data_IF_412775844617
#
_entry.id   IF_412775844617
#
_cell.length_a   1.000
_cell.length_b   1.000
_cell.length_c   1.000
_cell.angle_alpha   90.00
_cell.angle_beta   90.00
_cell.angle_gamma   90.00
#
_symmetry.space_group_name_H-M   'P 1'
#
loop_
_entity.id
_entity.type
_entity.pdbx_description
1 polymer ?
#
# COMPACT_ATOMS: atom_id res chain seq x y z
N UNK A 1 -17.16 -42.07 -24.85
CA UNK A 1 -17.99 -40.83 -24.09
C UNK A 1 -16.55 -40.12 -23.05
N UNK A 2 -15.46 -39.60 -23.60
CA UNK A 2 -14.85 -38.92 -23.19
C UNK A 2 -14.70 -37.79 -21.92
N UNK A 3 -14.69 -37.60 -21.06
CA UNK A 3 -15.20 -36.61 -20.34
C UNK A 3 -14.36 -35.36 -20.20
N UNK A 4 -14.12 -34.59 -21.59
CA UNK A 4 -12.84 -33.45 -21.28
C UNK A 4 -13.53 -32.68 -20.41
N UNK A 5 -12.36 -32.37 -19.31
CA UNK A 5 -12.57 -31.90 -17.83
C UNK A 5 -12.04 -30.67 -18.25
N UNK A 6 -12.94 -29.22 -18.48
CA UNK A 6 -12.52 -27.77 -18.77
C UNK A 6 -11.50 -27.55 -17.89
N UNK A 7 -10.49 -27.67 -18.14
CA UNK A 7 -9.38 -27.02 -17.59
C UNK A 7 -9.60 -25.12 -17.45
N UNK A 8 -9.30 -24.84 -16.19
CA UNK A 8 -9.30 -23.49 -15.87
C UNK A 8 -8.48 -22.76 -16.59
N UNK A 9 -9.15 -21.50 -16.89
CA UNK A 9 -8.16 -20.42 -17.56
C UNK A 9 -7.08 -20.14 -16.97
N UNK A 10 -7.15 -20.11 -15.49
CA UNK A 10 -6.05 -19.80 -14.63
C UNK A 10 -4.72 -20.85 -14.70
N UNK A 11 -4.45 -21.73 -15.09
CA UNK A 11 -3.18 -22.83 -15.44
C UNK A 11 -2.48 -22.31 -16.53
N UNK A 12 -3.09 -21.68 -17.26
CA UNK A 12 -2.37 -21.28 -18.59
C UNK A 12 -1.52 -19.92 -17.99
N UNK A 13 -2.01 -18.98 -16.70
CA UNK A 13 -1.47 -17.55 -16.23
C UNK A 13 -0.43 -17.72 -15.77
N UNK A 14 0.09 -18.99 -15.01
CA UNK A 14 1.38 -19.07 -14.27
C UNK A 14 2.58 -19.48 -15.15
N UNK A 15 1.92 -19.61 -16.65
CA UNK A 15 3.81 -19.66 -18.00
C UNK A 15 4.46 -17.94 -18.01
N UNK A 16 3.56 -17.05 -17.83
CA UNK A 16 4.15 -15.52 -18.45
C UNK A 16 4.81 -14.55 -17.22
N UNK A 17 4.66 -15.06 -15.94
CA UNK A 17 5.44 -14.06 -15.41
C UNK A 17 6.94 -14.42 -15.34
N UNK A 18 7.68 -13.86 -15.53
CA UNK A 18 9.15 -14.45 -14.99
C UNK A 18 9.40 -14.06 -13.77
N UNK A 19 10.65 -15.06 -13.09
CA UNK A 19 11.04 -14.89 -11.41
C UNK A 19 11.76 -13.37 -11.60
N UNK A 20 11.13 -12.87 -10.40
CA UNK A 20 12.10 -11.79 -9.69
C UNK A 20 13.77 -12.16 -10.26
N UNK A 21 14.92 -11.08 -10.47
CA UNK A 21 16.22 -10.91 -10.83
C UNK A 21 16.88 -10.37 -10.13
N UNK A 22 18.03 -10.47 -9.18
CA UNK A 22 18.69 -9.76 -8.26
C UNK A 22 19.50 -8.48 -9.49
N UNK A 23 19.79 -8.93 -10.56
CA UNK A 23 20.77 -8.00 -10.95
C UNK A 23 19.59 -6.31 -11.25
N UNK A 24 18.19 -6.49 -11.27
CA UNK A 24 17.26 -5.58 -10.93
C UNK A 24 18.18 -4.29 -10.11
N UNK A 25 18.85 -4.75 -8.81
CA UNK A 25 19.53 -4.10 -7.74
C UNK A 25 20.63 -3.54 -8.32
N UNK A 26 21.20 -3.91 -9.18
CA UNK A 26 22.74 -4.20 -9.34
C UNK A 26 23.07 -2.96 -10.49
N UNK A 27 22.36 -2.41 -11.34
CA UNK A 27 22.43 -1.03 -12.02
C UNK A 27 23.02 0.26 -11.32
N UNK A 28 23.93 0.31 -10.69
CA UNK A 28 25.25 1.42 -10.42
C UNK A 28 24.33 2.76 -10.90
N UNK A 29 24.27 3.62 -9.86
CA UNK A 29 23.79 5.14 -10.30
C UNK A 29 22.84 5.02 -11.13
N UNK A 30 21.40 4.56 -11.10
CA UNK A 30 20.30 4.30 -11.72
C UNK A 30 18.91 3.77 -10.56
N UNK A 31 18.57 5.05 -9.65
CA UNK A 31 17.88 4.90 -8.52
C UNK A 31 16.42 4.41 -9.69
N UNK A 32 14.96 3.48 -8.49
CA UNK A 32 14.13 3.57 -9.37
C UNK A 32 13.38 4.51 -9.93
N UNK A 33 12.71 3.93 -11.10
CA UNK A 33 12.30 5.36 -12.10
C UNK A 33 11.48 6.43 -11.18
N UNK A 34 10.60 5.56 -9.91
CA UNK A 34 9.69 6.59 -9.14
C UNK A 34 10.62 7.37 -8.12
N UNK A 35 11.88 7.51 -8.29
CA UNK A 35 12.88 8.07 -7.33
C UNK A 35 12.33 9.36 -7.49
N UNK A 36 12.65 10.28 -5.82
CA UNK A 36 12.28 11.64 -6.07
C UNK A 36 13.85 12.46 -6.88
N UNK A 37 14.64 11.78 -6.74
CA UNK A 37 16.22 12.34 -6.67
C UNK A 37 16.43 13.01 -8.44
N UNK A 38 15.40 12.11 -9.22
CA UNK A 38 15.02 12.48 -10.28
C UNK A 38 14.22 13.69 -10.72
N UNK A 39 14.66 14.42 -11.70
CA UNK A 39 13.39 15.68 -12.07
C UNK A 39 12.50 15.42 -12.80
N UNK A 40 13.00 14.07 -13.47
CA UNK A 40 12.17 13.77 -14.86
C UNK A 40 11.42 12.37 -14.62
N UNK A 41 10.27 11.93 -15.23
CA UNK A 41 10.03 10.95 -15.46
C UNK A 41 10.41 9.79 -16.51
N UNK A 42 10.19 8.77 -16.84
CA UNK A 42 10.90 7.29 -17.82
C UNK A 42 10.10 8.11 -19.22
N UNK A 43 9.40 8.87 -19.33
CA UNK A 43 9.03 9.57 -20.73
C UNK A 43 9.54 11.11 -20.55
N UNK A 44 10.66 11.36 -20.27
CA UNK A 44 11.34 12.79 -20.10
C UNK A 44 10.71 13.64 -19.70
N UNK A 45 9.37 13.72 -19.17
CA UNK A 45 8.46 14.64 -19.10
C UNK A 45 8.80 15.28 -17.49
N UNK A 46 8.76 16.38 -16.82
CA UNK A 46 9.41 17.01 -15.81
C UNK A 46 8.52 17.24 -14.92
N UNK A 47 8.66 16.34 -13.43
CA UNK A 47 7.94 16.07 -12.89
C UNK A 47 7.09 17.73 -12.00
N UNK A 48 5.81 17.25 -11.40
CA UNK A 48 5.17 18.56 -11.01
C UNK A 48 4.69 19.29 -11.87
N UNK A 49 4.61 18.73 -13.36
CA UNK A 49 3.63 19.90 -14.39
C UNK A 49 2.34 19.12 -14.47
N UNK A 50 1.29 19.49 -15.27
CA UNK A 50 0.14 19.08 -15.34
C UNK A 50 0.53 17.83 -16.22
N UNK A 51 1.08 17.75 -17.13
CA UNK A 51 1.48 16.66 -17.83
C UNK A 51 2.05 15.61 -17.63
N UNK A 52 3.05 15.71 -16.28
CA UNK A 52 3.56 15.00 -15.75
C UNK A 52 2.71 13.98 -14.72
N UNK A 53 1.18 13.97 -14.80
CA UNK A 53 0.06 13.83 -13.59
C UNK A 53 -1.43 13.39 -14.35
N UNK A 54 -1.79 12.57 -13.63
CA UNK A 54 -2.87 11.79 -14.09
C UNK A 54 -3.81 12.07 -12.75
N UNK A 55 -4.34 13.10 -12.45
CA UNK A 55 -5.36 13.74 -11.10
C UNK A 55 -4.43 13.60 -9.95
N UNK A 56 -4.64 13.22 -8.76
CA UNK A 56 -3.24 13.58 -7.84
C UNK A 56 -2.58 12.44 -8.09
N UNK A 57 -2.09 11.92 -9.08
CA UNK A 57 -0.94 10.79 -9.34
C UNK A 57 0.29 11.50 -10.19
N UNK A 58 1.29 11.32 -10.19
CA UNK A 58 2.30 11.51 -10.94
C UNK A 58 2.00 10.27 -11.92
N UNK A 59 2.41 10.15 -13.14
CA UNK A 59 2.91 9.30 -14.11
C UNK A 59 4.19 8.94 -14.06
N UNK A 60 4.50 7.81 -13.87
CA UNK A 60 6.24 7.68 -13.60
C UNK A 60 6.42 6.58 -14.95
N UNK A 61 5.79 5.99 -15.55
CA UNK A 61 5.93 5.31 -16.70
C UNK A 61 4.53 5.43 -17.51
N UNK A 62 4.94 5.76 -17.99
CA UNK A 62 3.07 6.60 -19.34
C UNK A 62 2.53 5.28 -19.73
N UNK A 63 1.23 5.04 -19.00
CA UNK A 63 0.39 3.99 -19.28
C UNK A 63 0.57 2.60 -18.50
N UNK A 64 1.69 2.38 -17.53
CA UNK A 64 2.48 1.99 -16.58
C UNK A 64 2.48 1.85 -15.51
N UNK A 65 3.18 2.69 -15.05
CA UNK A 65 3.05 2.85 -13.51
C UNK A 65 2.83 4.65 -13.58
N UNK A 66 2.40 4.54 -11.91
CA UNK A 66 2.02 5.84 -11.36
C UNK A 66 2.18 5.90 -10.12
N UNK A 67 2.37 6.72 -9.33
CA UNK A 67 2.98 6.52 -8.10
C UNK A 67 2.02 8.05 -7.23
N UNK A 68 1.35 8.07 -6.12
CA UNK A 68 1.48 9.14 -5.05
C UNK A 68 1.73 9.30 -3.88
N UNK A 69 2.38 10.49 -3.89
CA UNK A 69 2.71 10.71 -2.22
C UNK A 69 2.92 11.50 -1.33
N UNK A 70 2.92 10.43 -0.08
CA UNK A 70 1.89 11.50 1.31
C UNK A 70 3.20 12.59 1.46
N UNK A 71 2.84 13.29 2.48
CA UNK A 71 3.65 14.50 3.40
C UNK A 71 4.60 13.75 4.97
N UNK A 72 4.01 12.32 5.51
CA UNK A 72 4.18 12.36 6.68
C UNK A 72 4.89 10.59 6.75
N UNK A 73 5.83 10.62 7.66
CA UNK A 73 7.08 9.62 7.41
C UNK A 73 6.42 9.08 8.82
N UNK A 74 6.36 7.60 9.44
CA UNK A 74 5.70 6.79 10.61
C UNK A 74 7.30 7.76 11.58
N UNK A 75 8.58 7.80 11.10
CA UNK A 75 9.77 8.29 12.07
C UNK A 75 9.79 9.53 11.77
N UNK A 76 8.46 10.08 11.63
CA UNK A 76 8.74 11.59 12.10
C UNK A 76 8.68 12.52 13.58
N UNK A 77 9.57 13.43 13.48
CA UNK A 77 9.55 13.90 15.10
C UNK A 77 8.25 14.05 16.08
N UNK A 78 7.22 14.30 15.11
CA UNK A 78 6.13 14.31 15.74
C UNK A 78 5.26 13.38 16.53
N UNK A 79 6.24 11.71 16.22
CA UNK A 79 5.93 10.75 16.88
C UNK A 79 7.02 10.37 17.66
N UNK A 80 6.21 9.37 18.62
CA UNK A 80 7.67 9.60 19.97
C UNK A 80 8.52 8.57 19.30
N UNK A 81 9.72 9.62 19.27
CA UNK A 81 11.06 9.14 18.86
C UNK A 81 11.65 7.66 19.43
N UNK A 82 10.75 6.63 20.57
CA UNK A 82 10.53 5.43 20.76
C UNK A 82 9.92 4.52 19.86
N UNK A 83 9.22 4.73 18.85
CA UNK A 83 8.51 4.10 17.81
C UNK A 83 9.47 3.35 17.12
N UNK A 84 9.58 2.22 17.51
CA UNK A 84 10.19 0.86 16.99
C UNK A 84 9.96 1.18 15.13
N UNK A 85 10.38 0.14 14.95
CA UNK A 85 10.34 0.11 13.00
C UNK A 85 8.67 -0.70 12.93
N UNK A 86 8.50 -1.44 13.63
CA UNK A 86 7.14 -1.70 13.76
C UNK A 86 5.72 -0.99 13.96
N UNK A 87 6.02 0.48 14.23
CA UNK A 87 4.91 1.35 13.89
C UNK A 87 4.29 1.36 12.89
N UNK A 88 5.59 1.31 11.38
CA UNK A 88 5.25 0.70 10.15
C UNK A 88 4.50 -0.48 9.69
N UNK A 89 4.49 -1.40 10.49
CA UNK A 89 3.53 -2.32 10.13
C UNK A 89 2.45 -2.07 10.52
N UNK A 90 2.09 -1.43 11.94
CA UNK A 90 0.82 -0.95 11.89
C UNK A 90 0.46 -0.29 10.35
N UNK A 91 0.58 0.55 10.44
CA UNK A 91 0.61 1.84 8.82
C UNK A 91 -0.01 1.01 8.24
N UNK A 92 0.71 -0.54 7.52
CA UNK A 92 0.87 -1.36 6.43
C UNK A 92 -0.71 -1.70 6.90
N UNK A 93 -0.54 -2.43 8.05
CA UNK A 93 -2.13 -2.86 8.19
C UNK A 93 -3.61 -1.74 7.71
N UNK A 94 -2.90 -0.58 8.80
CA UNK A 94 -4.27 0.17 8.18
C UNK A 94 -4.13 0.76 6.40
N UNK A 95 -3.10 0.63 5.68
CA UNK A 95 -3.10 0.77 4.42
C UNK A 95 -4.20 -0.24 3.82
N UNK A 96 -3.87 -1.53 4.05
CA UNK A 96 -5.12 -2.42 4.16
C UNK A 96 -6.32 -2.51 4.52
N UNK A 97 -6.58 -1.25 5.30
CA UNK A 97 -7.88 -0.95 5.84
C UNK A 97 -8.37 -0.14 4.73
N UNK A 98 -8.13 0.98 4.64
CA UNK A 98 -8.15 2.11 3.42
C UNK A 98 -8.19 1.43 1.77
N UNK A 99 -7.05 0.36 1.25
CA UNK A 99 -7.68 -0.29 0.30
C UNK A 99 -8.80 -1.29 0.41
N UNK A 100 -9.42 -1.38 1.41
CA UNK A 100 -10.73 -2.35 1.53
C UNK A 100 -11.88 -1.49 1.23
N UNK A 101 -11.50 -0.23 1.77
CA UNK A 101 -12.72 0.93 2.00
C UNK A 101 -12.78 1.94 0.46
N UNK A 102 -12.08 2.23 -0.08
CA UNK A 102 -11.91 2.99 -0.81
C UNK A 102 -10.61 2.62 -2.30
N UNK A 103 -11.60 2.73 -3.22
CA UNK A 103 -11.12 2.29 -4.46
C UNK A 103 -9.37 3.51 -4.43
N UNK A 104 -8.61 3.31 -5.39
CA UNK A 104 -7.35 3.56 -5.02
C UNK A 104 -7.63 4.98 -5.90
N UNK A 105 -8.63 5.58 -6.81
CA UNK A 105 -9.04 6.84 -7.73
C UNK A 105 -8.99 7.49 -6.25
N UNK A 106 -9.92 7.89 -5.20
CA UNK A 106 -9.67 8.49 -4.41
C UNK A 106 -9.01 8.37 -3.24
N UNK A 107 -7.61 7.82 -3.34
CA UNK A 107 -6.37 8.03 -2.85
C UNK A 107 -6.07 9.65 -2.64
N UNK A 108 -5.75 10.20 -1.47
CA UNK A 108 -4.99 11.33 -1.75
C UNK A 108 -3.78 11.29 -0.73
N UNK A 109 -2.49 12.26 -0.78
CA UNK A 109 -2.07 12.63 -0.03
C UNK A 109 -2.31 12.70 1.16
N UNK A 110 -3.42 13.62 1.57
CA UNK A 110 -4.09 13.43 2.95
C UNK A 110 -4.39 11.98 4.03
N UNK A 111 -5.13 11.30 2.87
CA UNK A 111 -5.30 9.52 3.21
C UNK A 111 -4.52 9.14 3.41
N UNK A 112 -3.05 9.08 2.83
CA UNK A 112 -1.79 8.34 3.47
C UNK A 112 -1.24 8.88 4.75
N UNK A 113 -1.58 10.40 4.73
CA UNK A 113 -1.03 11.10 6.43
C UNK A 113 -1.99 10.48 7.61
N UNK A 114 -3.33 10.35 6.76
CA UNK A 114 -4.29 9.87 8.16
C UNK A 114 -3.99 7.89 8.18
N UNK A 115 -3.62 7.19 7.11
CA UNK A 115 -2.94 5.95 7.55
C UNK A 115 -1.70 5.86 8.21
N UNK A 116 -1.25 6.59 8.54
CA UNK A 116 0.08 6.68 9.13
C UNK A 116 -0.13 7.10 11.03
N UNK A 117 -0.69 8.62 10.93
CA UNK A 117 -1.46 8.50 12.00
C UNK A 117 -2.67 7.87 12.92
N UNK A 118 -2.94 7.54 12.06
CA UNK A 118 -3.74 6.06 13.12
C UNK A 118 -2.94 5.03 12.71
N UNK A 119 -1.91 4.58 12.41
CA UNK A 119 -1.09 3.74 12.65
C UNK A 119 -0.30 3.56 13.21
N UNK A 120 0.05 4.82 13.75
CA UNK A 120 0.76 4.96 15.01
C UNK A 120 -0.01 4.66 16.17
N UNK A 121 -1.32 5.09 16.29
CA UNK A 121 -2.47 5.32 17.43
C UNK A 121 -2.24 3.79 17.13
N UNK A 122 -2.35 3.05 16.72
CA UNK A 122 -3.26 1.71 16.28
C UNK A 122 -1.85 0.50 17.04
N UNK A 123 -0.89 1.14 16.66
CA UNK A 123 0.56 0.25 17.09
C UNK A 123 0.52 1.01 18.56
N UNK A 124 0.68 1.97 18.99
CA UNK A 124 0.92 2.66 20.92
C UNK A 124 -0.45 1.50 21.05
N UNK A 125 -1.47 1.39 20.56
CA UNK A 125 -2.90 0.63 21.66
C UNK A 125 -2.24 -0.40 21.76
N UNK A 126 -1.40 -1.50 21.09
CA UNK A 126 -1.32 -2.92 20.54
C UNK A 126 0.00 -3.29 21.53
N UNK A 127 0.70 -1.96 21.48
CA UNK A 127 1.99 -1.88 22.62
C UNK A 127 1.36 -2.10 24.53
N UNK A 128 0.68 -1.18 24.37
CA UNK A 128 -0.10 -1.34 25.81
C UNK A 128 -0.29 -3.19 26.32
N UNK A 129 -0.35 -3.89 26.09
CA UNK A 129 -0.40 -5.36 26.42
C UNK A 129 1.20 -5.58 26.75
N UNK A 130 2.16 -5.23 26.45
CA UNK A 130 3.13 -5.70 26.57
C UNK A 130 4.17 -4.91 27.44
N UNK A 131 4.93 -5.64 27.76
CA UNK A 131 6.65 -4.84 29.04
C UNK A 131 7.25 -4.30 27.87
N UNK A 132 7.75 -3.12 27.90
CA UNK A 132 8.47 -2.59 27.19
C UNK A 132 10.37 -3.18 26.76
N UNK A 133 10.30 -4.09 28.51
CA UNK A 133 12.30 -4.52 28.18
C UNK A 133 12.30 -5.89 27.27
N UNK A 134 11.42 -6.61 27.34
CA UNK A 134 11.80 -8.05 26.85
C UNK A 134 11.06 -8.81 25.36
N UNK A 135 9.76 -8.24 25.14
CA UNK A 135 9.05 -8.34 24.19
C UNK A 135 9.31 -8.57 23.21
N UNK A 136 9.70 -9.26 22.05
CA UNK A 136 9.68 -9.23 20.94
C UNK A 136 8.59 -9.25 19.52
N UNK A 137 7.62 -8.16 19.90
CA UNK A 137 6.58 -7.72 19.04
C UNK A 137 6.74 -8.21 17.62
N UNK A 138 5.87 -9.20 17.23
CA UNK A 138 5.56 -9.47 16.23
C UNK A 138 4.23 -8.78 15.37
N UNK A 139 3.95 -9.81 14.12
CA UNK A 139 2.94 -8.75 13.14
C UNK A 139 1.44 -9.70 14.26
N UNK A 140 1.40 -10.85 14.98
CA UNK A 140 0.71 -11.50 15.28
C UNK A 140 0.13 -10.88 16.49
N UNK A 141 0.46 -9.53 17.08
CA UNK A 141 0.48 -9.12 18.63
C UNK A 141 -0.34 -8.04 18.33
N UNK A 142 -0.52 -7.30 17.44
CA UNK A 142 -1.28 -6.43 16.90
C UNK A 142 -2.66 -6.68 17.18
N UNK A 143 -3.70 -5.65 18.04
CA UNK A 143 -5.00 -5.86 18.46
C UNK A 143 -5.86 -6.02 16.99
N UNK A 144 -7.03 -7.23 17.58
CA UNK A 144 -7.86 -7.10 16.50
C UNK A 144 -8.73 -5.83 15.89
N UNK A 145 -8.47 -4.95 17.05
CA UNK A 145 -9.43 -3.90 16.12
C UNK A 145 -8.56 -2.46 16.22
N UNK A 146 -9.02 -1.77 15.21
CA UNK A 146 -7.96 -0.41 14.79
C UNK A 146 -9.41 0.30 14.57
N UNK A 147 -8.95 1.55 14.60
CA UNK A 147 -9.34 2.76 14.04
C UNK A 147 -9.01 3.27 12.82
N UNK A 148 -9.47 3.51 12.03
CA UNK A 148 -9.01 4.63 10.20
C UNK A 148 -9.76 5.81 10.62
N UNK A 149 -9.68 7.38 10.97
CA UNK A 149 -10.39 8.50 11.51
C UNK A 149 -11.18 7.76 12.26
N UNK A 150 -12.75 7.99 11.55
CA UNK A 150 -13.62 7.60 13.06
C UNK A 150 -14.39 6.28 12.25
N UNK A 151 -14.07 5.67 12.25
CA UNK A 151 -14.25 4.03 11.62
C UNK A 151 -13.69 3.24 12.45
N UNK A 152 -14.35 2.01 13.34
CA UNK A 152 -13.80 0.94 13.73
C UNK A 152 -13.71 0.26 12.96
N UNK A 153 -12.87 -1.07 13.02
CA UNK A 153 -12.82 -2.27 12.00
C UNK A 153 -12.38 -3.45 13.02
N UNK A 154 -12.79 -4.69 13.00
CA UNK A 154 -11.81 -5.94 13.39
C UNK A 154 -10.87 -6.21 12.00
N UNK A 155 -10.11 -6.31 12.39
CA UNK A 155 -8.46 -6.71 11.49
C UNK A 155 -8.25 -7.79 11.70
N UNK A 156 -8.00 -9.11 11.19
CA UNK A 156 -7.79 -10.39 11.14
C UNK A 156 -5.68 -10.42 9.96
N UNK A 157 -5.12 -11.03 10.75
CA UNK A 157 -3.86 -10.89 9.68
C UNK A 157 -3.75 -12.68 9.59
N UNK A 158 -3.35 -13.36 8.75
CA UNK A 158 -3.37 -14.93 7.93
C UNK A 158 -2.92 -14.77 7.20
N UNK A 159 -1.09 -15.64 7.86
CA UNK A 159 -0.74 -16.00 6.56
C UNK A 159 -0.81 -17.31 5.54
N UNK A 160 -0.79 -17.08 4.19
CA UNK A 160 -1.30 -17.45 3.10
C UNK A 160 -0.37 -18.26 2.38
N UNK A 161 1.18 -17.67 2.39
CA UNK A 161 1.66 -18.00 1.79
C UNK A 161 3.49 -17.49 2.01
N UNK A 162 4.10 -18.47 1.73
CA UNK A 162 5.76 -18.09 2.44
C UNK A 162 6.58 -18.66 0.93
N UNK A 163 7.91 -17.97 1.03
CA UNK A 163 9.05 -18.11 0.27
C UNK A 163 10.30 -17.62 0.23
N UNK A 164 11.04 -17.48 -0.65
CA UNK A 164 12.48 -17.20 -0.58
C UNK A 164 12.74 -16.40 -1.94
N UNK A 165 13.20 -14.75 -2.00
CA UNK A 165 14.26 -13.92 -2.77
C UNK A 165 14.08 -14.34 -3.83
N UNK A 166 14.46 -14.29 -5.08
CA UNK A 166 15.52 -15.01 -6.14
C UNK A 166 15.96 -16.20 -6.26
N UNK A 167 14.20 -16.72 -5.68
CA UNK A 167 14.89 -18.66 -5.96
C UNK A 167 14.19 -19.31 -7.23
N UNK A 168 14.82 -20.31 -7.67
CA UNK A 168 14.83 -20.80 -9.18
C UNK A 168 13.98 -21.36 -9.40
N UNK A 169 13.28 -20.66 -10.93
CA UNK A 169 11.66 -21.49 -11.26
C UNK A 169 11.40 -22.92 -11.05
N UNK A 170 12.55 -23.53 -10.68
CA UNK A 170 12.23 -25.08 -10.39
C UNK A 170 12.39 -25.52 -8.97
N UNK A 171 12.45 -24.91 -8.18
CA UNK A 171 12.70 -24.96 -6.67
C UNK A 171 11.28 -25.33 -6.29
N UNK A 172 11.05 -26.42 -5.37
CA UNK A 172 9.99 -26.40 -4.83
C UNK A 172 9.76 -25.35 -3.99
N UNK A 173 10.87 -24.28 -3.38
CA UNK A 173 10.47 -22.81 -2.52
C UNK A 173 9.83 -22.16 -3.44
N UNK A 174 8.93 -21.44 -2.91
CA UNK A 174 8.48 -20.31 -4.13
C UNK A 174 9.02 -19.39 -3.89
N UNK A 175 9.54 -18.63 -5.29
CA UNK A 175 9.50 -17.48 -5.46
C UNK A 175 8.76 -16.20 -4.99
N UNK A 176 9.25 -14.99 -5.29
CA UNK A 176 8.28 -14.15 -4.94
C UNK A 176 7.29 -14.08 -6.16
N UNK A 177 7.53 -13.63 -7.17
CA UNK A 177 6.74 -14.74 -8.74
C UNK A 177 5.17 -14.80 -8.09
N UNK A 178 6.23 -16.62 -7.99
CA UNK A 178 4.97 -17.99 -8.05
C UNK A 178 3.89 -17.43 -6.48
N UNK A 179 4.65 -16.58 -5.48
CA UNK A 179 4.05 -15.98 -4.37
C UNK A 179 2.63 -15.42 -4.78
N UNK A 180 3.24 -14.12 -5.48
CA UNK A 180 2.22 -13.30 -6.20
C UNK A 180 0.75 -13.81 -6.63
N UNK A 181 1.18 -14.68 -7.49
CA UNK A 181 0.20 -15.27 -8.74
C UNK A 181 -0.35 -16.16 -7.48
N UNK A 182 0.24 -17.04 -6.94
CA UNK A 182 -1.07 -18.05 -5.97
C UNK A 182 -1.74 -16.65 -5.20
N UNK A 183 -1.21 -15.59 -4.19
CA UNK A 183 -1.73 -15.00 -3.49
C UNK A 183 -2.97 -14.40 -4.24
N UNK A 184 -2.81 -13.84 -5.08
CA UNK A 184 -3.91 -13.24 -6.11
C UNK A 184 -5.08 -13.96 -6.93
N UNK A 185 -4.88 -15.20 -6.74
CA UNK A 185 -6.01 -16.02 -7.49
C UNK A 185 -6.68 -15.74 -6.64
N UNK A 186 -6.63 -15.68 -5.33
CA UNK A 186 -7.52 -15.75 -4.02
C UNK A 186 -8.12 -14.30 -3.44
N UNK A 187 -7.23 -13.68 -3.39
CA UNK A 187 -7.00 -12.53 -2.25
C UNK A 187 -6.82 -11.25 -3.17
N UNK A 188 -7.42 -10.20 -2.64
CA UNK A 188 -7.28 -8.95 -3.21
C UNK A 188 -6.47 -7.70 -2.88
N UNK A 189 -5.85 -8.22 -1.59
CA UNK A 189 -4.89 -7.31 -0.51
C UNK A 189 -4.87 -7.68 0.54
N UNK A 190 -2.84 -7.64 0.78
CA UNK A 190 -2.36 -8.16 1.99
C UNK A 190 -1.54 -7.31 1.78
N UNK A 191 -0.06 -8.08 3.22
CA UNK A 191 1.12 -7.59 3.29
C UNK A 191 1.97 -8.78 2.57
N UNK A 192 3.29 -8.02 1.79
CA UNK A 192 4.12 -8.82 1.64
C UNK A 192 5.25 -8.64 3.11
N UNK A 193 5.67 -9.24 3.54
CA UNK A 193 6.26 -9.08 4.82
C UNK A 193 7.93 -9.65 4.73
N UNK A 194 9.01 -9.59 4.58
CA UNK A 194 10.08 -9.83 4.01
C UNK A 194 11.39 -9.63 5.66
N UNK A 195 12.18 -10.45 6.05
CA UNK A 195 13.28 -10.24 6.83
C UNK A 195 12.47 -9.95 8.18
N UNK A 196 11.38 -10.05 8.55
CA UNK A 196 11.25 -9.38 10.18
C UNK A 196 11.21 -8.34 9.88
N UNK A 197 11.67 -7.28 8.95
CA UNK A 197 11.61 -5.80 9.03
C UNK A 197 11.02 -4.96 7.99
N UNK A 198 10.58 -5.72 6.97
CA UNK A 198 10.13 -4.77 5.69
C UNK A 198 8.55 -5.09 5.87
N UNK A 199 7.23 -4.18 5.71
CA UNK A 199 6.18 -5.00 5.36
C UNK A 199 5.43 -4.19 4.45
N UNK A 200 5.16 -4.51 2.93
CA UNK A 200 4.92 -4.04 1.89
C UNK A 200 3.06 -4.64 1.90
N UNK A 201 2.51 -3.21 1.26
CA UNK A 201 0.84 -3.64 0.97
C UNK A 201 0.78 -3.87 -0.47
N UNK A 202 0.23 -5.23 -0.51
CA UNK A 202 -0.24 -5.46 -2.16
C UNK A 202 -1.07 -5.24 -2.64
N UNK A 203 -1.76 -5.20 -3.47
CA UNK A 203 -3.04 -5.55 -4.13
C UNK A 203 -3.26 -5.53 -5.12
N UNK A 204 -4.58 -5.68 -5.94
CA UNK A 204 -5.01 -5.98 -7.39
C UNK A 204 -6.73 -4.57 -7.24
N UNK A 205 -6.54 -3.80 -7.72
CA UNK A 205 -7.84 -2.71 -8.03
C UNK A 205 -8.54 -3.24 -9.28
N UNK A 206 -9.74 -3.54 -8.85
CA UNK A 206 -10.17 -4.39 -10.38
C UNK A 206 -11.51 -3.08 -10.60
N UNK A 207 -11.23 -1.61 -10.38
CA UNK A 207 -11.57 -0.80 -11.04
C UNK A 207 -11.69 -0.93 -12.68
N UNK A 208 -12.47 -1.69 -12.94
CA UNK A 208 -12.78 -1.84 -14.73
C UNK A 208 -13.06 -0.41 -15.20
N UNK A 209 -11.93 -0.15 -16.32
CA UNK A 209 -12.17 1.05 -16.78
C UNK A 209 -11.50 2.76 -16.34
N UNK A 210 -10.85 2.34 -14.78
CA UNK A 210 -10.49 3.43 -14.27
C UNK A 210 -8.74 3.25 -15.30
N UNK A 211 -8.72 4.69 -15.32
CA UNK A 211 -6.49 4.58 -15.96
C UNK A 211 -6.15 4.95 -14.87
N UNK A 212 -4.97 4.09 -14.79
CA UNK A 212 -4.36 3.54 -13.50
C UNK A 212 -3.62 2.23 -13.37
N UNK A 213 -4.18 1.51 -13.89
CA UNK A 213 -3.20 0.13 -13.35
C UNK A 213 -4.03 -0.90 -11.96
N UNK A 214 -3.98 -2.29 -12.45
CA UNK A 214 -4.73 -3.52 -12.12
C UNK A 214 -3.83 -4.03 -10.77
N UNK A 215 -2.93 -3.44 -10.75
CA UNK A 215 -2.20 -3.42 -9.22
C UNK A 215 -1.64 -2.74 -8.34
N UNK A 216 -1.46 -2.62 -7.40
CA UNK A 216 -0.75 -1.46 -6.68
C UNK A 216 0.29 -2.16 -5.39
N UNK A 217 1.23 -1.56 -5.15
CA UNK A 217 1.83 -1.34 -3.77
C UNK A 217 1.40 -0.37 -3.10
N UNK A 218 1.72 -0.33 -1.29
CA UNK A 218 2.13 0.76 -0.64
C UNK A 218 3.15 0.34 0.85
N UNK A 219 4.17 1.98 0.46
CA UNK A 219 5.53 1.31 1.07
C UNK A 219 5.24 2.75 2.10
N UNK A 220 5.64 2.99 3.61
CA UNK A 220 5.99 3.66 4.29
C UNK A 220 7.13 3.65 5.17
N UNK A 221 8.17 2.34 5.03
CA UNK A 221 9.06 2.60 5.53
C UNK A 221 10.68 2.82 4.92
N UNK A 222 10.16 3.38 3.40
CA UNK A 222 11.51 3.67 2.83
C UNK A 222 11.84 4.68 3.17
N UNK A 223 13.18 5.00 3.19
CA UNK A 223 13.98 6.21 3.43
C UNK A 223 15.12 6.17 3.10
N UNK A 224 15.85 7.55 2.79
CA UNK A 224 17.41 7.42 2.20
C UNK A 224 17.03 7.40 0.75
N UNK A 225 18.81 6.82 0.23
CA UNK A 225 18.79 6.61 -0.94
C UNK A 225 18.27 5.17 -1.32
N UNK A 226 17.65 4.72 -2.03
CA UNK A 226 18.19 5.47 -3.53
C UNK A 226 16.90 6.16 -3.84
N UNK A 227 15.62 6.15 -3.64
CA UNK A 227 14.36 6.82 -3.03
C UNK A 227 14.32 8.37 -2.90
N UNK A 228 15.15 9.19 -1.63
CA UNK A 228 15.65 10.04 -1.37
C UNK A 228 16.31 10.50 -0.41
N UNK A 229 16.61 11.68 -0.43
CA UNK A 229 18.13 12.38 0.45
C UNK A 229 18.33 10.92 1.83
N UNK A 230 19.30 11.47 2.31
CA UNK A 230 19.37 11.28 3.36
C UNK A 230 18.85 12.19 4.33
N UNK A 231 18.53 11.38 5.41
CA UNK A 231 17.39 11.64 6.09
C UNK A 231 15.73 11.42 6.04
N UNK A 232 15.40 11.89 4.54
CA UNK A 232 14.03 11.93 3.76
C UNK A 232 13.33 10.52 3.59
N UNK A 233 12.30 11.03 3.85
CA UNK A 233 11.34 9.14 3.72
C UNK A 233 9.89 9.75 3.39
N UNK A 234 9.23 9.32 2.76
CA UNK A 234 7.77 9.46 2.63
C UNK A 234 6.97 8.76 2.47
N UNK A 235 5.72 7.97 2.68
CA UNK A 235 5.21 6.93 2.23
C UNK A 235 4.52 7.44 0.89
N UNK A 236 4.41 6.01 0.16
CA UNK A 236 3.85 6.27 -1.56
C UNK A 236 3.29 5.19 -1.59
N UNK A 237 2.38 5.19 -2.70
CA UNK A 237 1.45 4.30 -3.07
C UNK A 237 1.81 4.27 -5.02
N UNK A 238 2.36 2.73 -5.19
CA UNK A 238 2.72 2.87 -6.53
C UNK A 238 1.27 2.14 -7.62
N UNK A 239 0.77 2.56 -8.30
CA UNK A 239 -0.40 1.81 -9.24
C UNK A 239 0.50 0.78 -10.61
N UNK A 240 0.41 0.02 -10.82
CA UNK A 240 1.30 -1.15 -11.63
C UNK A 240 -0.08 -1.46 -12.59
N UNK A 241 0.43 -1.23 -14.01
CA UNK A 241 -0.73 -1.82 -15.00
C UNK A 241 -0.58 -3.55 -15.13
N UNK A 242 0.60 -3.98 -14.68
CA UNK A 242 0.84 -5.10 -14.53
C UNK A 242 1.28 -5.72 -13.68
N UNK A 243 1.29 -7.39 -13.12
CA UNK A 243 1.82 -7.69 -12.33
C UNK A 243 3.58 -8.18 -12.20
N UNK A 244 4.01 -8.22 -13.68
CA UNK A 244 5.36 -7.90 -13.43
C UNK A 244 5.64 -6.12 -13.20
N UNK A 245 5.08 -5.74 -13.81
CA UNK A 245 5.36 -3.94 -13.43
C UNK A 245 5.61 -4.19 -11.27
N UNK A 246 4.17 -4.69 -10.54
CA UNK A 246 4.36 -4.76 -9.68
C UNK A 246 5.46 -5.54 -9.22
N UNK A 247 6.29 -6.87 -9.37
CA UNK A 247 7.18 -7.35 -9.32
C UNK A 247 8.31 -6.64 -8.95
N UNK A 248 8.68 -6.28 -10.23
CA UNK A 248 9.78 -5.03 -10.70
C UNK A 248 9.73 -4.09 -9.08
N UNK A 249 8.48 -3.50 -9.22
CA UNK A 249 8.33 -2.36 -7.63
C UNK A 249 8.88 -2.69 -6.27
N UNK A 250 8.31 -3.98 -6.35
CA UNK A 250 8.69 -4.82 -4.80
C UNK A 250 9.90 -5.15 -4.92
N UNK A 251 10.74 -5.47 -5.85
CA UNK A 251 12.09 -5.91 -5.60
C UNK A 251 12.74 -4.76 -5.29
N UNK A 252 12.69 -3.34 -6.12
CA UNK A 252 13.28 -2.72 -5.65
C UNK A 252 12.52 -1.75 -4.56
N UNK A 253 11.60 -1.81 -4.23
CA UNK A 253 10.96 -1.29 -2.74
C UNK A 253 11.82 -2.48 -1.50
N UNK A 254 11.64 -3.46 -1.54
CA UNK A 254 12.47 -4.33 -0.58
C UNK A 254 14.15 -4.10 -0.83
N UNK A 255 14.89 -4.15 -1.74
CA UNK A 255 15.88 -3.49 -1.90
C UNK A 255 17.04 -4.68 -1.44
N UNK A 256 16.57 -6.00 -1.45
CA UNK A 256 17.21 -7.22 -0.60
C UNK A 256 18.11 -7.72 -1.68
N UNK A 257 19.68 -7.24 -1.26
CA UNK A 257 20.72 -7.86 -2.29
C UNK A 257 21.28 -8.97 -2.50
N UNK A 258 20.35 -10.11 -1.41
CA UNK A 258 20.78 -11.49 -1.26
C UNK A 258 20.20 -12.21 -1.81
N UNK A 259 20.55 -13.41 -2.16
CA UNK A 259 19.27 -14.91 -2.45
C UNK A 259 18.65 -15.42 -1.36
N UNK A 260 17.72 -16.39 -1.82
CA UNK A 260 17.09 -17.21 -0.66
C UNK A 260 16.36 -16.45 0.72
N UNK A 261 16.54 -15.19 0.63
CA UNK A 261 16.09 -14.20 1.98
C UNK A 261 14.23 -14.75 2.02
N UNK A 262 13.87 -14.96 3.67
CA UNK A 262 12.54 -15.34 3.42
C UNK A 262 11.83 -14.11 3.55
N UNK A 263 10.25 -14.69 2.69
CA UNK A 263 9.20 -13.47 2.95
C UNK A 263 7.95 -14.36 3.45
N UNK A 264 7.00 -13.63 3.80
CA UNK A 264 5.62 -14.40 3.89
C UNK A 264 4.31 -13.33 2.82
N UNK A 265 3.64 -13.71 2.54
CA UNK A 265 2.42 -13.25 2.13
C UNK A 265 1.14 -13.48 3.05
N UNK A 266 0.40 -12.26 3.61
CA UNK A 266 -0.92 -12.54 4.47
C UNK A 266 -1.53 -12.06 4.22
N UNK A 267 -2.75 -12.60 3.98
CA UNK A 267 -3.81 -12.25 3.68
C UNK A 267 -4.20 -10.99 4.77
N UNK A 268 -4.96 -9.66 4.97
CA UNK A 268 -5.59 -9.07 5.99
C UNK A 268 -7.36 -8.86 5.43
N UNK A 269 -7.86 -9.82 6.27
CA UNK A 269 -9.00 -9.49 6.45
C UNK A 269 -9.76 -8.29 7.39
N UNK A 270 -10.38 -7.49 6.55
CA UNK A 270 -11.36 -6.51 7.63
C UNK A 270 -12.62 -6.38 7.53
N UNK A 271 -13.20 -6.14 8.63
CA UNK A 271 -14.27 -6.20 9.05
C UNK A 271 -15.47 -4.69 9.51
N UNK A 272 -15.83 -4.26 8.93
CA UNK A 272 -16.23 -2.82 9.81
C UNK A 272 -17.40 -3.14 11.03
N UNK A 273 -16.95 -2.21 11.96
CA UNK A 273 -17.35 -2.56 13.16
C UNK A 273 -17.98 -1.65 13.81
N UNK A 274 -19.31 -1.07 12.61
CA UNK A 274 -20.45 0.23 12.82
C UNK A 274 -21.55 -0.43 13.73
N UNK A 275 -22.51 0.34 14.20
CA UNK A 275 -24.21 -0.35 14.37
C UNK A 275 -24.66 -0.59 13.32
N UNK A 276 -24.97 -1.47 13.05
CA UNK A 276 -25.85 -2.23 12.19
C UNK A 276 -27.19 -2.92 12.70
N UNK A 277 -28.18 -3.01 12.65
CA UNK A 277 -29.40 -3.03 12.49
C UNK A 277 -29.38 -4.16 11.54
N UNK A 278 -29.16 -5.04 11.88
CA UNK A 278 -29.28 -6.77 11.25
C UNK A 278 -29.48 -6.86 9.89
N UNK A 279 -28.72 -6.81 8.69
CA UNK A 279 -28.49 -7.38 7.76
C UNK A 279 -27.51 -7.27 6.53
N UNK A 280 -26.52 -8.30 6.06
CA UNK A 280 -26.11 -8.74 5.21
C UNK A 280 -24.72 -8.30 5.19
N UNK A 281 -23.46 -8.89 5.11
CA UNK A 281 -22.48 -8.37 5.22
C UNK A 281 -21.40 -7.69 4.35
N UNK A 282 -22.39 -7.62 2.56
CA UNK A 282 -22.18 -6.90 1.56
C UNK A 282 -22.48 -5.50 1.66
N UNK A 283 -23.17 -4.69 2.37
CA UNK A 283 -24.19 -3.23 2.61
C UNK A 283 -23.38 -2.60 3.71
N UNK A 284 -22.91 -3.16 4.49
CA UNK A 284 -22.16 -2.57 5.12
C UNK A 284 -20.95 -1.32 5.07
N UNK A 285 -20.27 -2.03 4.21
CA UNK A 285 -19.31 -1.50 3.23
C UNK A 285 -19.65 -0.11 2.11
N UNK A 286 -20.71 -0.19 1.69
CA UNK A 286 -21.00 0.32 0.68
C UNK A 286 -21.98 1.09 1.64
N UNK A 287 -22.60 1.30 2.52
CA UNK A 287 -23.55 1.87 3.70
C UNK A 287 -22.11 2.96 4.18
N UNK A 288 -21.18 2.62 4.73
CA UNK A 288 -19.93 3.17 5.35
C UNK A 288 -19.49 3.85 4.60
N UNK A 289 -19.34 3.62 3.13
CA UNK A 289 -18.79 4.57 1.75
C UNK A 289 -19.49 5.79 1.52
N UNK A 290 -20.85 5.46 1.81
CA UNK A 290 -22.27 6.58 1.32
C UNK A 290 -22.49 7.32 2.46
N UNK A 291 -21.69 7.25 3.77
CA UNK A 291 -21.79 8.21 4.55
C UNK A 291 -20.62 9.17 4.81
N UNK A 292 -19.63 8.33 4.34
CA UNK A 292 -18.08 8.97 3.94
C UNK A 292 -18.47 10.24 2.77
N UNK A 293 -19.10 9.48 1.42
CA UNK A 293 -19.05 10.79 0.62
C UNK A 293 -20.03 11.75 1.06
N UNK A 294 -20.90 11.89 2.13
CA UNK A 294 -21.56 12.77 2.38
C UNK A 294 -20.42 13.78 3.57
N UNK A 295 -20.04 13.04 3.83
CA UNK A 295 -18.95 13.78 4.53
C UNK A 295 -17.72 14.63 4.71
N UNK A 296 -17.27 13.81 2.97
CA UNK A 296 -16.06 14.67 2.08
C UNK A 296 -17.41 15.75 1.95
N UNK A 297 -18.35 15.57 1.33
CA UNK A 297 -19.32 17.18 0.79
C UNK A 297 -19.47 18.10 1.00
N UNK A 298 -19.86 18.00 2.88
CA UNK A 298 -19.84 18.86 4.03
C UNK A 298 -18.20 19.22 4.17
N UNK A 299 -17.06 18.65 4.12
CA UNK A 299 -15.81 19.56 4.36
C UNK A 299 -15.27 20.52 3.22
N UNK A 300 -15.82 20.13 2.10
CA UNK A 300 -15.91 20.79 0.87
C UNK A 300 -16.57 21.81 0.88
N UNK A 301 -17.74 22.19 0.99
CA UNK A 301 -18.89 23.38 0.89
C UNK A 301 -18.19 23.89 2.39
N UNK A 302 -17.58 23.58 3.92
CA UNK A 302 -17.32 24.00 4.43
C UNK A 302 -16.00 25.20 3.81
N UNK A 303 -15.10 24.12 3.38
CA UNK A 303 -13.76 25.06 2.59
C UNK A 303 -14.11 25.89 1.56
N UNK A 304 -15.02 25.68 1.14
CA UNK A 304 -15.60 26.81 -0.08
C UNK A 304 -16.01 27.95 0.78
N UNK A 305 -16.66 27.89 1.74
CA UNK A 305 -17.80 29.07 2.32
C UNK A 305 -16.88 29.79 3.37
N UNK A 306 -15.21 28.88 3.95
CA UNK A 306 -14.28 29.57 4.78
C UNK A 306 -13.46 30.28 3.64
N UNK A 307 -13.57 29.73 2.24
CA UNK A 307 -12.47 30.83 1.81
C UNK A 307 -13.38 31.53 0.90
N UNK A 308 -14.70 31.91 0.96
CA UNK A 308 -14.98 32.91 0.60
C UNK A 308 -15.61 34.20 1.35
N UNK A 309 -15.39 33.60 2.79
CA UNK A 309 -15.41 34.60 4.14
C UNK A 309 -14.61 35.53 3.98
N UNK A 310 -13.31 34.63 3.72
CA UNK A 310 -11.70 35.20 3.81
C UNK A 310 -11.62 36.27 2.71
N UNK A 311 -12.18 36.40 1.12
CA UNK A 311 -11.99 37.15 0.10
C UNK A 311 -12.93 38.24 0.29
N UNK A 312 -14.01 38.07 1.48
CA UNK A 312 -15.25 39.21 1.89
C UNK A 312 -14.39 40.43 2.73
N UNK A 313 -13.61 39.89 3.65
CA UNK A 313 -12.92 40.41 4.77
C UNK A 313 -11.55 41.40 4.00
N UNK A 314 -11.37 40.56 2.56
CA UNK A 314 -9.58 41.92 2.15
C UNK A 314 -10.27 42.73 1.42
N UNK A 315 -11.87 43.38 0.73
CA UNK A 315 -12.28 44.27 0.14
C UNK A 315 -12.92 45.29 0.89
N UNK A 316 -12.71 45.40 2.17
CA UNK A 316 -12.98 46.63 2.93
C UNK A 316 -11.89 46.90 4.14
N UNK A 317 -11.04 47.21 3.73
CA UNK A 317 -9.86 48.17 4.43
C UNK A 317 -8.70 48.34 3.89
#
# INVERSE_FOLDING_TARGET
MSRRCKKNDWDCATDWLPAEVLYWLSVPGYPPVWSRLSRYNAGRVLRDRPESKSGVYDIEIPRELWSLWGYLHPLDKMFNLNACSKQSWACSIMACCAATLYPLAHWTPRLMDAIIINGDNYYRNSLRSFDPGEYLFTLNDFKDTCKLENLQFKVHTELIAFGALYEENNSPIMNLAKGLITFFSQYRVGLLHCRHQRAVVIGRDNCNGCVGGDYFMYDCQSRDFPLFRKGEGVPYLLRCKTLHMLLYCLVMALAVRCKRVQFTLHKVEVRYKGSVNDDQDGDCLRKAMKCMKKGQRKLENTNYLRIRGKCNEQSLA
#
